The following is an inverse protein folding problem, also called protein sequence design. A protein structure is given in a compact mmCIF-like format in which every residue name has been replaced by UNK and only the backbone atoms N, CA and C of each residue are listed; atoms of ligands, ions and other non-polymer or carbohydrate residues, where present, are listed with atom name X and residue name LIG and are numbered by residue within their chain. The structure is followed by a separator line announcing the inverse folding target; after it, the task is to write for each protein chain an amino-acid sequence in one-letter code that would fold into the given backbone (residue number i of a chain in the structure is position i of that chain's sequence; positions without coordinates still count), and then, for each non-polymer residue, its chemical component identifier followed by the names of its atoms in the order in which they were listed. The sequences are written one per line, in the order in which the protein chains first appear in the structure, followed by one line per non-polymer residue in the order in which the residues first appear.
data_IF_559510437569
#
_entry.id   IF_559510437569
#
_cell.length_a   1.000
_cell.length_b   1.000
_cell.length_c   1.000
_cell.angle_alpha   90.00
_cell.angle_beta   90.00
_cell.angle_gamma   90.00
#
_symmetry.space_group_name_H-M   'P 1'
#
loop_
_entity.id
_entity.type
_entity.pdbx_description
1 polymer ?
#
# COMPACT_ATOMS: atom_id res chain seq x y z
N UNK A 1 -9.27 -13.09 7.48
CA UNK A 1 -8.17 -13.85 6.42
C UNK A 1 -8.73 -14.18 4.81
N UNK A 2 -8.18 -13.62 3.80
CA UNK A 2 -8.44 -13.67 2.45
C UNK A 2 -7.82 -14.95 1.47
N UNK A 3 -8.33 -14.74 0.49
CA UNK A 3 -7.91 -15.72 -0.77
C UNK A 3 -7.44 -17.47 0.34
N UNK A 4 -8.42 -18.06 0.51
CA UNK A 4 -8.36 -18.93 1.34
C UNK A 4 -7.08 -19.50 2.16
N UNK A 5 -6.70 -18.19 2.71
CA UNK A 5 -5.77 -18.39 3.80
C UNK A 5 -4.37 -17.75 3.35
N UNK A 6 -4.25 -17.29 2.17
CA UNK A 6 -3.07 -16.66 1.84
C UNK A 6 -2.76 -15.75 2.29
N UNK A 7 -3.96 -14.78 2.31
CA UNK A 7 -3.45 -13.38 3.12
C UNK A 7 -4.09 -13.59 4.28
N UNK A 8 -3.53 -12.99 5.78
CA UNK A 8 -4.12 -12.80 6.81
C UNK A 8 -3.53 -11.29 7.14
N UNK A 9 -4.78 -10.51 8.20
CA UNK A 9 -4.50 -9.13 8.21
C UNK A 9 -5.10 -9.10 9.78
N UNK A 10 -4.39 -8.56 10.86
CA UNK A 10 -4.75 -8.48 12.19
C UNK A 10 -4.69 -6.59 12.30
N UNK A 11 -6.15 -6.23 12.47
CA UNK A 11 -6.07 -4.62 12.53
C UNK A 11 -6.43 -3.94 14.17
N UNK A 12 -5.60 -2.95 14.29
CA UNK A 12 -6.07 -2.40 15.19
C UNK A 12 -6.61 -1.40 15.44
N UNK A 13 -8.09 -1.01 16.36
CA UNK A 13 -8.49 0.49 16.22
C UNK A 13 -8.91 0.80 17.51
N UNK A 14 -8.57 2.35 17.75
CA UNK A 14 -8.74 2.64 19.19
C UNK A 14 -9.89 3.17 18.89
N UNK A 15 -10.45 3.11 19.71
CA UNK A 15 -12.24 3.53 20.04
C UNK A 15 -12.63 2.73 21.64
N UNK A 16 -13.40 4.00 22.39
CA UNK A 16 -14.47 3.64 23.40
C UNK A 16 -15.79 3.09 22.76
N UNK A 17 -16.28 3.26 21.54
CA UNK A 17 -17.39 2.32 21.28
C UNK A 17 -17.46 0.96 21.23
N UNK A 18 -18.47 0.06 21.86
CA UNK A 18 -18.60 -1.28 21.85
C UNK A 18 -19.71 -1.61 20.70
N UNK A 19 -19.50 -1.21 19.97
CA UNK A 19 -20.85 -1.04 19.08
C UNK A 19 -20.02 -1.93 17.72
N UNK A 20 -21.38 -3.03 17.35
CA UNK A 20 -20.79 -4.11 16.45
C UNK A 20 -20.17 -3.94 14.89
N UNK A 21 -20.78 -2.52 14.89
CA UNK A 21 -20.27 -1.76 13.64
C UNK A 21 -18.53 -1.32 13.81
N UNK A 22 -18.01 -0.94 14.80
CA UNK A 22 -16.47 -0.86 15.05
C UNK A 22 -15.70 -2.12 14.37
N UNK A 23 -16.99 -3.80 14.39
CA UNK A 23 -16.02 -4.71 13.91
C UNK A 23 -16.14 -4.91 12.59
N UNK A 24 -17.09 -3.90 11.64
CA UNK A 24 -17.29 -4.03 10.63
C UNK A 24 -16.33 -3.36 9.80
N UNK A 25 -16.06 -2.15 10.49
CA UNK A 25 -15.23 -1.20 10.27
C UNK A 25 -13.68 -1.43 10.21
N UNK A 26 -13.47 -2.41 11.33
CA UNK A 26 -11.81 -3.20 11.18
C UNK A 26 -12.04 -4.16 9.96
N UNK A 27 -13.11 -5.09 9.95
CA UNK A 27 -12.82 -5.91 8.60
C UNK A 27 -12.89 -5.11 7.66
N UNK A 28 -13.46 -4.10 7.14
CA UNK A 28 -13.28 -3.31 5.93
C UNK A 28 -11.58 -2.51 5.82
N UNK A 29 -11.30 -2.32 6.61
CA UNK A 29 -10.06 -1.87 7.09
C UNK A 29 -8.61 -2.85 6.39
N UNK A 30 -9.24 -4.47 7.12
CA UNK A 30 -8.23 -5.22 6.87
C UNK A 30 -8.25 -5.40 5.61
N UNK A 31 -9.41 -5.81 4.44
CA UNK A 31 -9.98 -5.81 3.21
C UNK A 31 -9.09 -4.90 2.56
N UNK A 32 -9.15 -3.69 2.89
CA UNK A 32 -8.01 -2.37 2.36
C UNK A 32 -6.65 -3.29 2.11
N UNK A 33 -6.46 -3.74 3.63
CA UNK A 33 -4.76 -3.88 4.00
C UNK A 33 -4.33 -4.75 2.97
N UNK A 34 -5.55 -5.91 2.95
CA UNK A 34 -5.25 -7.29 1.89
C UNK A 34 -5.03 -7.01 0.50
N UNK A 35 -5.53 -5.83 0.05
CA UNK A 35 -6.27 -6.09 -1.16
C UNK A 35 -4.54 -5.18 -1.60
N UNK A 36 -4.93 -3.94 -0.96
CA UNK A 36 -3.65 -2.75 -1.26
C UNK A 36 -2.45 -2.81 -0.89
N UNK A 37 -2.11 -3.72 -0.11
CA UNK A 37 -0.81 -3.75 0.40
C UNK A 37 0.23 -2.38 0.93
N UNK A 38 -0.49 -1.55 1.53
CA UNK A 38 0.06 -0.11 1.78
C UNK A 38 1.84 -0.23 2.39
N UNK A 39 2.37 0.52 2.16
CA UNK A 39 3.63 0.63 2.79
C UNK A 39 3.69 1.31 3.93
N UNK A 40 2.84 2.43 4.24
CA UNK A 40 2.63 3.25 5.46
C UNK A 40 1.31 2.99 5.76
N UNK A 41 0.91 3.29 7.06
CA UNK A 41 -0.17 3.39 7.73
C UNK A 41 -0.67 5.18 7.23
N UNK A 42 -0.13 5.92 7.24
CA UNK A 42 -0.11 7.37 7.51
C UNK A 42 0.84 7.83 6.32
N UNK A 43 0.53 9.07 5.67
CA UNK A 43 1.52 9.96 5.10
C UNK A 43 2.50 10.75 6.10
N UNK A 44 2.36 11.00 7.14
CA UNK A 44 3.41 11.44 8.54
C UNK A 44 4.31 10.34 8.51
N UNK A 45 4.00 8.90 8.48
CA UNK A 45 5.06 8.46 8.73
C UNK A 45 6.10 8.15 7.55
N UNK A 46 6.15 8.88 6.24
CA UNK A 46 6.87 8.68 5.68
C UNK A 46 7.83 9.63 5.70
N UNK A 47 9.04 9.35 6.04
CA UNK A 47 10.45 10.17 5.96
C UNK A 47 10.80 10.83 4.89
N UNK A 48 11.18 11.96 5.41
CA UNK A 48 12.72 12.52 4.29
C UNK A 48 12.68 12.05 3.41
N UNK A 49 13.95 11.07 3.99
CA UNK A 49 14.53 10.67 2.97
C UNK A 49 13.85 9.55 1.97
N UNK A 50 12.99 8.86 2.27
CA UNK A 50 12.08 8.49 1.12
C UNK A 50 11.35 9.58 0.20
N UNK A 51 11.21 10.66 0.89
CA UNK A 51 10.76 11.62 -0.18
C UNK A 51 11.36 12.03 -1.25
N UNK A 52 12.89 12.33 -0.46
CA UNK A 52 14.06 12.69 -1.40
C UNK A 52 14.40 11.46 -2.52
N UNK A 53 14.35 10.43 -1.89
CA UNK A 53 14.58 9.62 -3.28
C UNK A 53 13.51 9.54 -4.28
N UNK A 54 11.83 9.48 -3.61
CA UNK A 54 11.25 9.10 -4.67
C UNK A 54 11.29 10.51 -5.66
N UNK A 55 11.25 11.86 -4.96
CA UNK A 55 11.85 13.11 -6.21
C UNK A 55 12.64 12.83 -6.74
N UNK A 56 13.68 12.49 -6.90
CA UNK A 56 15.42 12.53 -7.39
C UNK A 56 14.59 11.23 -8.81
N UNK A 57 14.15 10.54 -8.14
CA UNK A 57 13.43 9.41 -9.28
C UNK A 57 12.57 10.03 -10.22
N UNK A 58 12.02 10.70 -10.03
CA UNK A 58 10.82 11.43 -10.80
C UNK A 58 11.14 12.56 -11.62
N UNK A 59 12.58 13.75 -10.57
CA UNK A 59 13.04 14.60 -11.72
C UNK A 59 13.76 13.88 -13.42
N UNK A 60 14.91 12.86 -12.56
CA UNK A 60 15.14 11.89 -13.48
C UNK A 60 14.47 11.35 -14.21
N UNK A 61 13.32 10.95 -14.29
CA UNK A 61 12.27 10.95 -15.48
C UNK A 61 11.72 12.01 -16.15
N UNK A 62 11.37 12.90 -15.79
CA UNK A 62 11.16 14.54 -15.72
C UNK A 62 11.95 14.87 -17.40
N UNK A 63 13.55 14.00 -16.91
CA UNK A 63 14.71 14.89 -17.29
C UNK A 63 15.11 14.04 -18.58
N UNK A 64 14.62 13.34 -18.17
CA UNK A 64 14.64 12.59 -19.87
C UNK A 64 13.72 11.93 -20.70
N UNK A 65 12.20 12.55 -20.45
CA UNK A 65 10.95 13.44 -21.14
C UNK A 65 11.37 14.38 -21.84
N UNK A 66 11.53 14.81 -23.31
CA UNK A 66 11.58 15.32 -24.26
C UNK A 66 10.90 16.78 -24.25
N UNK A 67 9.44 16.36 -23.78
CA UNK A 67 8.27 16.72 -23.27
C UNK A 67 8.56 17.80 -21.84
N UNK A 68 9.19 17.05 -20.88
CA UNK A 68 9.18 17.51 -19.44
C UNK A 68 10.36 18.45 -19.06
N UNK A 69 11.57 17.41 -20.05
CA UNK A 69 12.81 18.37 -19.41
C UNK A 69 12.89 19.92 -20.43
N UNK A 70 12.47 20.30 -20.82
CA UNK A 70 12.20 22.15 -21.50
C UNK A 70 11.40 22.66 -20.28
N UNK A 71 10.41 22.44 -19.65
CA UNK A 71 9.60 23.23 -18.82
C UNK A 71 10.48 23.52 -17.49
N UNK A 72 9.63 25.05 -17.51
CA UNK A 72 10.06 26.13 -16.44
C UNK A 72 9.82 24.98 -15.23
N UNK A 73 11.10 25.34 -14.11
CA UNK A 73 11.42 24.69 -13.18
C UNK A 73 10.32 24.72 -11.98
N UNK A 74 9.49 26.39 -11.95
CA UNK A 74 8.08 26.20 -10.89
C UNK A 74 6.99 25.05 -11.95
N UNK A 75 6.83 24.76 -13.00
CA UNK A 75 6.09 23.86 -13.06
C UNK A 75 6.74 22.62 -13.16
N UNK A 76 8.11 22.04 -13.17
CA UNK A 76 8.10 20.73 -12.75
C UNK A 76 8.12 20.50 -11.15
N UNK A 77 8.29 21.50 -9.96
CA UNK A 77 7.72 21.62 -9.02
C UNK A 77 6.58 21.29 -8.87
N UNK A 78 5.41 21.70 -9.40
CA UNK A 78 4.29 21.05 -9.59
C UNK A 78 4.10 20.09 -9.63
N UNK A 79 4.50 19.45 -10.70
CA UNK A 79 4.33 18.24 -11.05
C UNK A 79 4.85 17.20 -10.03
N UNK A 80 6.22 17.70 -9.61
CA UNK A 80 6.60 16.53 -8.63
C UNK A 80 5.64 16.75 -7.50
N UNK A 81 5.47 18.00 -7.00
CA UNK A 81 4.13 17.74 -5.94
C UNK A 81 3.07 17.27 -6.45
N UNK A 82 2.54 17.06 -7.28
CA UNK A 82 0.93 16.50 -7.69
C UNK A 82 1.80 14.66 -7.53
N UNK A 83 2.96 13.99 -8.23
CA UNK A 83 3.22 12.85 -8.45
C UNK A 83 3.51 12.71 -6.70
N UNK A 84 4.18 13.42 -5.44
CA UNK A 84 4.06 13.09 -4.31
C UNK A 84 2.55 12.83 -3.92
N UNK A 85 1.62 13.19 -4.19
CA UNK A 85 0.20 13.49 -3.75
C UNK A 85 -0.55 12.04 -4.34
N UNK A 86 0.18 11.76 -5.77
CA UNK A 86 -0.24 10.40 -5.79
C UNK A 86 0.14 9.13 -5.30
N UNK A 87 1.99 9.34 -4.95
CA UNK A 87 2.69 8.75 -3.80
C UNK A 87 2.27 7.75 -3.16
N UNK A 88 1.16 8.90 -2.01
CA UNK A 88 0.73 9.04 -0.79
C UNK A 88 -0.79 8.34 -0.86
N UNK A 89 -1.35 8.88 -1.98
CA UNK A 89 -2.45 7.82 -2.35
C UNK A 89 -2.19 6.12 -2.68
N UNK A 90 -0.77 6.43 -2.99
CA UNK A 90 -1.32 4.83 -3.80
C UNK A 90 -0.34 3.60 -2.71
N UNK A 91 0.51 4.67 -1.46
CA UNK A 91 1.31 4.02 -0.68
C UNK A 91 1.06 4.01 0.61
N UNK A 92 0.34 5.16 1.31
CA UNK A 92 -0.64 5.38 2.58
C UNK A 92 -1.95 4.71 2.89
N UNK A 93 -1.83 3.93 3.96
CA UNK A 93 -3.48 3.38 4.22
C UNK A 93 -4.43 4.42 4.24
N UNK A 94 -4.37 5.49 4.96
CA UNK A 94 -5.54 6.24 5.34
C UNK A 94 -5.44 7.43 3.93
N UNK A 95 -4.86 7.38 2.87
CA UNK A 95 -4.48 8.27 1.77
C UNK A 95 -5.09 7.92 0.42
N UNK A 96 -4.94 5.89 0.51
CA UNK A 96 -5.36 5.55 -0.14
C UNK A 96 -7.47 5.90 -0.45
N UNK A 97 -7.55 5.64 -2.08
CA UNK A 97 -9.04 5.35 -2.15
C UNK A 97 -9.73 4.40 -1.59
N UNK A 98 -11.10 4.24 -0.94
CA UNK A 98 -11.35 2.85 -0.14
C UNK A 98 -11.93 2.11 -1.51
N UNK A 99 -11.32 0.82 -1.35
CA UNK A 99 -11.18 -0.60 -2.07
C UNK A 99 -13.35 -0.85 -2.50
N UNK A 100 -14.31 -0.02 -1.97
CA UNK A 100 -15.75 -0.71 -2.02
C UNK A 100 -16.10 0.63 -1.99
N UNK A 101 -15.45 2.20 -2.12
CA UNK A 101 -15.83 3.56 -2.44
C UNK A 101 -15.02 4.08 -2.84
N UNK A 102 -14.30 4.18 -3.82
CA UNK A 102 -13.14 4.88 -4.80
C UNK A 102 -13.44 6.36 -4.67
N UNK A 103 -14.71 6.78 -4.10
CA UNK A 103 -15.25 8.64 -4.08
C UNK A 103 -14.39 8.68 -2.69
N UNK A 104 -13.95 8.24 -1.79
CA UNK A 104 -13.57 8.51 -0.32
C UNK A 104 -12.70 8.32 -0.38
N UNK A 105 -11.63 8.78 0.46
CA UNK A 105 -10.17 8.12 0.95
C UNK A 105 -10.64 6.97 2.34
N UNK A 106 -9.69 6.85 2.81
CA UNK A 106 -9.92 5.21 3.72
C UNK A 106 -10.17 6.25 5.23
N UNK A 107 -9.10 6.89 5.19
CA UNK A 107 -9.40 8.24 6.50
C UNK A 107 -10.93 8.85 6.55
N UNK A 108 -11.35 9.24 5.21
CA UNK A 108 -12.73 9.52 5.46
C UNK A 108 -13.34 9.04 5.79
N UNK A 109 -13.55 7.49 4.98
CA UNK A 109 -14.71 6.49 5.28
C UNK A 109 -14.48 6.60 6.88
N UNK A 110 -13.20 5.93 7.36
CA UNK A 110 -13.26 6.28 9.19
C UNK A 110 -13.33 7.01 9.70
N UNK A 111 -13.48 8.18 9.38
CA UNK A 111 -14.39 9.43 9.97
C UNK A 111 -16.10 9.54 9.79
N UNK A 112 -16.47 8.82 8.83
CA UNK A 112 -17.65 9.14 8.66
C UNK A 112 -18.27 8.01 9.47
N UNK A 113 -17.65 6.54 9.66
CA UNK A 113 -17.99 5.66 10.23
C UNK A 113 -18.11 6.18 12.17
N UNK A 114 -16.89 6.97 12.62
CA UNK A 114 -16.81 7.38 13.88
C UNK A 114 -18.00 8.31 14.41
N UNK A 115 -18.37 9.22 13.10
CA UNK A 115 -19.15 10.13 13.09
C UNK A 115 -20.98 9.22 13.29
N UNK A 116 -20.95 8.50 12.44
CA UNK A 116 -22.19 7.71 12.65
C UNK A 116 -22.51 6.84 13.73
N UNK A 117 -21.07 6.81 14.52
CA UNK A 117 -20.60 5.80 16.13
C UNK A 117 -21.25 6.97 17.09
N UNK A 118 -21.10 8.21 16.83
CA UNK A 118 -21.21 9.17 18.12
C UNK A 118 -20.35 9.03 18.87
N UNK A 119 -18.85 8.91 18.21
CA UNK A 119 -17.74 8.42 18.84
C UNK A 119 -16.44 8.95 18.08
N UNK A 120 -15.63 8.51 18.68
CA UNK A 120 -14.02 8.56 17.83
C UNK A 120 -13.55 7.00 17.76
N UNK A 121 -12.84 6.71 16.41
CA UNK A 121 -12.52 5.74 16.00
C UNK A 121 -11.19 5.93 15.04
N UNK A 122 -9.93 5.39 15.37
CA UNK A 122 -8.72 5.93 15.68
C UNK A 122 -7.76 4.75 14.68
N UNK A 123 -7.73 4.50 14.03
CA UNK A 123 -6.44 3.23 13.16
C UNK A 123 -5.51 3.56 13.90
N UNK A 124 -4.64 2.33 15.10
CA UNK A 124 -3.42 2.33 15.86
C UNK A 124 -2.22 1.94 14.75
N UNK A 125 -2.74 0.30 14.15
CA UNK A 125 -1.57 -0.58 13.46
C UNK A 125 -2.30 -1.52 13.03
N UNK A 126 -1.48 -2.28 12.15
CA UNK A 126 -2.07 -3.70 11.48
C UNK A 126 -0.99 -4.19 11.48
N UNK A 127 -1.17 -5.67 10.79
CA UNK A 127 0.00 -6.94 10.66
C UNK A 127 -0.70 -7.68 9.87
N UNK A 128 0.23 -8.03 8.45
CA UNK A 128 0.16 -8.61 7.09
C UNK A 128 0.86 -9.59 6.59
N UNK A 129 0.22 -10.94 6.59
CA UNK A 129 1.04 -11.91 6.31
C UNK A 129 0.26 -12.63 5.07
N UNK A 130 1.83 -12.93 4.05
CA UNK A 130 0.88 -13.74 3.19
C UNK A 130 2.19 -14.68 3.00
N UNK A 131 1.59 -16.25 2.70
CA UNK A 131 2.03 -17.11 2.27
C UNK A 131 3.57 -17.41 1.29
N UNK A 132 4.40 -17.70 1.70
CA UNK A 132 5.46 -17.49 1.13
C UNK A 132 6.31 -16.31 1.19
N UNK A 133 5.85 -15.39 2.03
CA UNK A 133 6.40 -14.01 1.95
C UNK A 133 8.03 -14.30 3.17
N UNK A 134 8.79 -13.86 2.67
CA UNK A 134 10.19 -13.88 2.86
C UNK A 134 10.63 -14.99 2.72
N UNK A 135 10.03 -16.48 2.24
CA UNK A 135 10.88 -17.64 1.50
C UNK A 135 11.76 -17.34 0.62
N UNK A 136 13.03 -17.44 0.42
CA UNK A 136 13.74 -17.90 -0.42
C UNK A 136 13.04 -18.55 -1.70
N UNK A 137 12.54 -18.57 -2.71
CA UNK A 137 12.31 -19.48 -3.92
C UNK A 137 13.20 -20.17 -4.12
N UNK A 138 13.63 -21.34 -3.89
CA UNK A 138 14.28 -22.27 -4.41
C UNK A 138 14.06 -21.97 -6.25
N UNK A 139 15.27 -21.52 -6.65
CA UNK A 139 15.06 -21.54 -8.26
C UNK A 139 15.53 -22.98 -8.77
N UNK A 140 13.98 -23.74 -9.15
CA UNK A 140 14.58 -24.62 -10.10
C UNK A 140 14.56 -24.50 -11.38
N UNK A 141 15.66 -24.93 -11.81
CA UNK A 141 16.33 -24.86 -12.95
C UNK A 141 15.95 -26.16 -13.70
N UNK A 142 14.63 -26.08 -13.78
CA UNK A 142 14.13 -27.19 -14.67
C UNK A 142 14.52 -27.79 -15.98
N UNK A 143 15.26 -26.77 -16.42
CA UNK A 143 15.94 -27.26 -17.60
C UNK A 143 17.38 -27.98 -17.51
N UNK A 144 17.76 -27.72 -16.16
CA UNK A 144 19.08 -28.29 -15.05
C UNK A 144 18.74 -29.86 -14.71
N UNK A 145 17.64 -29.98 -14.58
CA UNK A 145 17.01 -31.08 -13.72
C UNK A 145 16.98 -32.39 -15.13
N UNK A 146 16.13 -31.82 -16.04
CA UNK A 146 16.25 -32.26 -17.06
C UNK A 146 17.16 -33.18 -17.85
N UNK A 147 18.20 -31.86 -18.60
CA UNK A 147 19.75 -32.07 -18.48
C UNK A 147 20.10 -33.48 -17.51
N UNK A 148 20.54 -33.26 -16.31
CA UNK A 148 20.66 -34.27 -15.77
C UNK A 148 20.30 -35.84 -15.42
N UNK A 149 18.66 -35.79 -15.59
CA UNK A 149 18.06 -36.54 -16.37
C UNK A 149 18.50 -37.59 -17.59
N UNK A 150 18.97 -36.60 -18.47
CA UNK A 150 18.90 -37.34 -19.55
C UNK A 150 20.49 -37.70 -19.82
N UNK A 151 21.13 -37.11 -19.31
CA UNK A 151 22.80 -37.68 -18.86
C UNK A 151 23.18 -38.44 -18.01
N UNK A 152 21.99 -38.82 -17.22
CA UNK A 152 22.42 -39.90 -16.07
C UNK A 152 22.06 -41.23 -16.42
N UNK A 153 21.43 -41.32 -17.74
CA UNK A 153 21.07 -42.91 -18.28
C UNK A 153 22.31 -43.08 -19.21
N UNK A 154 23.66 -43.08 -19.33
CA UNK A 154 24.41 -44.02 -19.91
C UNK A 154 25.26 -44.69 -19.13
#
# INVERSE_FOLDING_TARGET
VHMGGRIAVLVNLETESTDAAVVELGKDIAMQIAALNPRFWDKSQVTQDVLDEEKEVMLGQMANDPKMANKPDQVKEKIVMGKLNKFYAENCLLQQAFVKDGDVSVEQYMNNAAKALGGKVSFNTAVRFEKGEGIEKKQENFAAEIASMVNGNK
#
